data_IF_642681344293
#
_entry.id   IF_642681344293
#
_cell.length_a   1.000
_cell.length_b   1.000
_cell.length_c   1.000
_cell.angle_alpha   90.00
_cell.angle_beta   90.00
_cell.angle_gamma   90.00
#
_symmetry.space_group_name_H-M   'P 1'
#
loop_
_entity.id
_entity.type
_entity.pdbx_description
1 polymer ?
#
# COMPACT_ATOMS: atom_id res chain seq x y z
N UNK A 1 1.36 -16.45 2.25
CA UNK A 1 1.10 -15.19 2.11
C UNK A 1 0.61 -14.81 0.59
N UNK A 2 -0.14 -14.48 -0.03
CA UNK A 2 -0.76 -14.19 -1.69
C UNK A 2 0.21 -13.09 -1.99
N UNK A 3 0.74 -12.82 -3.00
CA UNK A 3 1.13 -11.37 -3.17
C UNK A 3 -0.33 -10.62 -3.79
N UNK A 4 -0.32 -9.00 -3.93
CA UNK A 4 -1.35 -8.64 -4.95
C UNK A 4 -1.08 -8.28 -6.04
N UNK A 5 -1.51 -8.08 -6.48
CA UNK A 5 -1.10 -8.01 -8.32
C UNK A 5 -0.06 -6.37 -8.56
N UNK A 6 -0.87 -5.35 -7.49
CA UNK A 6 -0.35 -3.79 -7.77
C UNK A 6 -0.30 -3.28 -6.27
N UNK A 7 0.62 -2.16 -6.67
CA UNK A 7 0.95 -1.70 -5.65
C UNK A 7 0.69 -0.01 -5.89
N UNK A 8 -0.21 0.85 -5.12
CA UNK A 8 0.16 2.54 -5.54
C UNK A 8 1.38 3.19 -5.32
N UNK A 9 2.41 3.68 -6.15
CA UNK A 9 3.39 4.55 -5.29
C UNK A 9 3.51 5.58 -6.36
N UNK A 10 3.81 7.20 -5.54
CA UNK A 10 4.40 8.13 -6.64
C UNK A 10 3.23 8.02 -7.53
N UNK A 11 1.82 7.80 -7.63
CA UNK A 11 1.21 8.75 -8.22
C UNK A 11 0.60 7.69 -9.30
N UNK A 12 1.37 6.56 -9.87
CA UNK A 12 0.75 5.17 -10.49
C UNK A 12 0.63 3.85 -9.78
N UNK A 13 -0.13 2.92 -10.14
CA UNK A 13 0.03 1.60 -10.00
C UNK A 13 0.67 0.97 -10.85
N UNK A 14 1.96 0.19 -10.29
CA UNK A 14 3.25 -0.32 -10.35
C UNK A 14 2.64 -1.91 -10.25
N UNK A 15 3.35 -3.14 -10.85
CA UNK A 15 3.50 -4.20 -10.71
C UNK A 15 3.86 -4.49 -8.87
N UNK A 16 3.05 -5.23 -8.51
CA UNK A 16 4.17 -5.27 -6.73
C UNK A 16 5.18 -6.04 -6.72
N UNK A 17 5.75 -6.42 -7.66
CA UNK A 17 7.46 -6.89 -7.70
C UNK A 17 8.43 -6.06 -7.88
N UNK A 18 8.08 -4.56 -8.64
CA UNK A 18 8.47 -3.51 -8.83
C UNK A 18 8.68 -2.62 -8.16
N UNK A 19 7.54 -2.34 -7.05
CA UNK A 19 7.43 -1.34 -5.99
C UNK A 19 8.74 -2.05 -5.19
N UNK A 20 9.90 -1.53 -5.33
CA UNK A 20 11.09 -1.44 -4.63
C UNK A 20 11.82 0.01 -4.21
N UNK A 21 12.33 0.06 -2.94
CA UNK A 21 13.25 1.49 -2.51
C UNK A 21 14.52 1.09 -2.56
N UNK A 22 15.35 1.48 -2.23
CA UNK A 22 16.69 1.52 -2.53
C UNK A 22 16.65 0.65 -0.82
N UNK A 23 18.22 0.08 -0.52
CA UNK A 23 18.06 0.01 0.68
C UNK A 23 18.82 0.90 2.23
N UNK A 24 19.07 1.96 1.17
CA UNK A 24 19.37 3.28 2.14
C UNK A 24 18.47 4.51 2.36
N UNK A 25 17.16 3.98 1.98
CA UNK A 25 16.08 4.63 1.98
C UNK A 25 16.17 5.22 3.52
N UNK A 26 16.15 6.24 3.80
CA UNK A 26 16.07 7.16 4.87
C UNK A 26 15.38 6.71 6.51
N UNK A 27 13.62 6.52 5.64
CA UNK A 27 12.54 6.04 6.56
C UNK A 27 13.64 4.74 6.66
N UNK A 28 13.65 3.68 6.01
CA UNK A 28 14.04 2.60 6.19
C UNK A 28 14.92 2.09 7.77
N UNK A 29 15.94 3.14 7.80
CA UNK A 29 17.00 3.24 8.88
C UNK A 29 16.60 4.45 10.16
N UNK A 30 15.92 5.13 9.96
CA UNK A 30 15.49 6.43 10.78
C UNK A 30 14.47 6.45 11.32
N UNK A 31 13.29 5.76 10.56
CA UNK A 31 11.50 5.58 11.18
C UNK A 31 10.93 6.85 10.45
N UNK A 32 11.39 7.68 9.74
CA UNK A 32 11.27 8.97 9.20
C UNK A 32 9.87 8.81 8.68
N UNK A 33 8.45 8.23 8.98
CA UNK A 33 7.43 7.83 8.17
C UNK A 33 6.11 8.10 8.83
N UNK A 34 5.00 8.01 8.11
CA UNK A 34 3.71 8.04 8.77
C UNK A 34 2.89 6.81 7.81
N UNK A 35 2.33 6.37 8.52
CA UNK A 35 1.35 5.50 7.23
C UNK A 35 -0.18 5.08 8.17
N UNK A 36 -0.99 4.90 7.80
CA UNK A 36 -2.49 4.66 7.94
C UNK A 36 -3.14 3.22 7.81
N UNK A 37 -3.82 3.24 8.26
CA UNK A 37 -4.64 1.70 8.42
C UNK A 37 -6.15 1.44 8.04
N UNK A 38 -6.35 1.19 7.19
CA UNK A 38 -7.66 1.29 6.09
C UNK A 38 -7.84 -0.28 5.99
N UNK A 39 -9.40 -0.71 6.44
CA UNK A 39 -9.90 -1.98 5.72
C UNK A 39 -11.08 -1.60 4.75
N UNK A 40 -10.67 -2.40 3.46
CA UNK A 40 -12.46 -2.80 2.97
C UNK A 40 -13.20 -3.83 3.88
N UNK A 41 -15.11 -3.88 3.49
CA UNK A 41 -15.71 -4.62 3.70
C UNK A 41 -16.66 -4.91 2.36
N UNK A 42 -16.97 -6.50 2.49
CA UNK A 42 -17.78 -6.84 1.06
C UNK A 42 -19.04 -6.15 1.96
N UNK A 43 -19.60 -5.46 1.23
CA UNK A 43 -21.41 -5.42 1.24
C UNK A 43 -22.56 -5.70 0.70
N UNK A 44 -23.72 -5.81 0.99
CA UNK A 44 -24.58 -5.96 -0.14
C UNK A 44 -24.71 -5.15 -1.72
N UNK A 45 -24.18 -4.39 -1.91
CA UNK A 45 -23.60 -3.06 -2.91
C UNK A 45 -22.12 -3.36 -3.48
N UNK A 46 -21.14 -4.04 -3.03
CA UNK A 46 -20.02 -3.82 -3.53
C UNK A 46 -18.56 -4.29 -2.15
N UNK A 47 -17.61 -3.62 -3.17
CA UNK A 47 -16.52 -3.84 -2.05
C UNK A 47 -16.74 -1.91 -1.30
N UNK A 48 -16.70 -1.55 0.11
CA UNK A 48 -16.72 -0.42 0.97
C UNK A 48 -15.09 -0.51 1.59
N UNK A 49 -14.75 0.98 1.61
CA UNK A 49 -13.95 1.35 2.22
C UNK A 49 -14.56 1.99 3.48
N UNK A 50 -13.91 1.41 4.70
CA UNK A 50 -14.87 1.99 5.70
C UNK A 50 -13.83 3.58 6.27
N UNK A 51 -14.96 4.19 6.10
CA UNK A 51 -13.99 5.61 6.88
C UNK A 51 -12.94 6.19 5.88
N UNK A 52 -13.22 6.07 4.31
CA UNK A 52 -12.19 7.10 3.39
C UNK A 52 -12.29 8.35 3.69
#
# INVERSE_FOLDING_TARGET
MNEANYIWMDGTLIPWAEAKVHILTHTLHYGNAVFEGTRAYQTEEGLAIFRL
#
